data_IF_043906712286
#
_entry.id   IF_043906712286
#
_cell.length_a   1.000
_cell.length_b   1.000
_cell.length_c   1.000
_cell.angle_alpha   90.00
_cell.angle_beta   90.00
_cell.angle_gamma   90.00
#
_symmetry.space_group_name_H-M   'P 1'
#
loop_
_entity.id
_entity.type
_entity.pdbx_description
1 polymer ?
#
# COMPACT_ATOMS: atom_id res chain seq x y z
N UNK A 1 20.14 0.00 -14.49
CA UNK A 1 19.84 -0.23 -12.66
C UNK A 1 18.65 -0.80 -12.70
N UNK A 2 18.12 -2.32 -12.54
CA UNK A 2 17.06 -2.84 -12.86
C UNK A 2 15.88 -2.39 -12.17
N UNK A 3 15.99 -1.10 -11.23
CA UNK A 3 15.05 -0.82 -10.64
C UNK A 3 14.24 0.84 -11.75
N UNK A 4 15.17 1.12 -12.86
CA UNK A 4 14.10 1.78 -13.57
C UNK A 4 13.06 0.85 -14.52
N UNK A 5 13.06 0.30 -14.74
CA UNK A 5 11.81 -1.04 -15.36
C UNK A 5 10.68 -0.97 -14.29
N UNK A 6 10.43 -0.97 -12.81
CA UNK A 6 9.61 -0.81 -12.38
C UNK A 6 8.33 0.21 -12.35
N UNK A 7 7.19 -0.18 -12.56
CA UNK A 7 6.15 0.88 -12.85
C UNK A 7 5.59 1.28 -11.97
N UNK A 8 4.95 3.29 -12.03
CA UNK A 8 4.70 3.58 -11.01
C UNK A 8 3.25 3.31 -10.77
N UNK A 9 2.75 2.71 -11.91
CA UNK A 9 1.78 2.42 -11.93
C UNK A 9 1.00 1.09 -12.19
N UNK A 10 -0.07 0.44 -10.93
CA UNK A 10 -0.44 -0.89 -11.67
C UNK A 10 -2.27 -0.67 -11.44
N UNK A 11 -2.30 -0.75 -12.29
CA UNK A 11 -3.92 -0.59 -12.80
C UNK A 11 -4.70 1.00 -11.98
N UNK A 12 -5.22 1.20 -11.63
CA UNK A 12 -5.36 2.10 -10.89
C UNK A 12 -4.95 3.11 -9.26
N UNK A 13 -3.57 1.66 -9.17
CA UNK A 13 -2.66 1.77 -7.89
C UNK A 13 -1.71 3.15 -8.64
N UNK A 14 -1.57 3.99 -7.77
CA UNK A 14 -0.18 4.64 -8.09
C UNK A 14 1.02 4.27 -6.88
N UNK A 15 2.37 3.99 -6.60
CA UNK A 15 3.23 3.87 -5.91
C UNK A 15 4.69 4.44 -6.41
N UNK A 16 4.56 5.89 -5.42
CA UNK A 16 5.20 7.21 -5.61
C UNK A 16 6.66 6.69 -4.97
N UNK A 17 6.62 5.70 -4.16
CA UNK A 17 8.01 5.41 -3.58
C UNK A 17 8.40 4.13 -4.37
N UNK A 18 8.09 3.44 -5.43
CA UNK A 18 8.56 2.69 -5.72
C UNK A 18 9.95 1.97 -6.46
N UNK A 19 10.95 3.51 -6.82
CA UNK A 19 12.29 3.22 -6.71
C UNK A 19 13.05 3.50 -5.50
N UNK A 20 12.60 3.39 -4.50
CA UNK A 20 12.89 4.28 -3.26
C UNK A 20 13.86 3.08 -2.46
N UNK A 21 14.75 2.55 -2.07
CA UNK A 21 15.36 1.81 -1.05
C UNK A 21 14.74 1.67 0.09
N UNK A 22 14.72 1.02 1.12
CA UNK A 22 14.25 1.20 2.64
C UNK A 22 15.26 2.11 3.45
N UNK A 23 16.34 1.93 2.92
CA UNK A 23 17.35 3.43 3.52
C UNK A 23 16.95 4.61 3.11
N UNK A 24 16.23 4.75 1.39
CA UNK A 24 15.76 6.71 1.17
C UNK A 24 14.83 6.64 2.00
N UNK A 25 13.46 5.62 2.39
CA UNK A 25 12.47 6.29 3.13
C UNK A 25 13.28 6.56 4.79
N UNK A 26 13.95 6.13 5.34
CA UNK A 26 14.71 6.47 6.91
C UNK A 26 15.55 7.56 6.88
N UNK A 27 16.26 8.08 5.50
CA UNK A 27 17.09 9.20 5.15
C UNK A 27 16.01 10.28 5.23
N UNK A 28 15.16 9.97 4.78
CA UNK A 28 13.83 10.98 4.56
C UNK A 28 13.16 11.45 6.28
N UNK A 29 12.99 10.42 6.68
CA UNK A 29 12.30 10.59 8.07
C UNK A 29 13.20 11.53 8.23
N UNK A 30 14.16 11.04 8.86
CA UNK A 30 15.82 11.70 9.48
C UNK A 30 15.17 13.18 9.49
N UNK A 31 15.55 13.13 7.70
CA UNK A 31 15.96 14.60 7.41
C UNK A 31 15.27 15.95 7.49
N UNK A 32 13.81 15.04 7.91
CA UNK A 32 12.45 16.37 7.26
C UNK A 32 11.80 16.01 9.06
N UNK A 33 12.52 15.44 9.93
CA UNK A 33 11.96 15.56 11.16
C UNK A 33 10.33 14.78 11.65
N UNK A 34 10.30 13.55 10.42
CA UNK A 34 9.09 12.89 10.70
C UNK A 34 8.77 11.85 11.65
N UNK A 35 8.16 12.02 12.51
CA UNK A 35 7.94 10.94 13.24
C UNK A 35 7.59 9.94 12.61
N UNK A 36 7.90 8.60 13.40
CA UNK A 36 7.98 7.33 12.88
C UNK A 36 7.39 6.05 14.30
N UNK A 37 6.89 5.25 13.70
CA UNK A 37 6.49 4.04 15.05
C UNK A 37 7.31 3.79 16.28
N UNK A 38 7.21 3.76 16.99
CA UNK A 38 8.29 3.25 18.41
C UNK A 38 8.57 1.78 18.16
N UNK A 39 7.90 1.10 17.91
CA UNK A 39 8.50 0.01 17.37
C UNK A 39 9.02 -0.44 16.26
N UNK A 40 9.35 0.15 15.57
CA UNK A 40 10.76 0.36 14.98
C UNK A 40 11.74 0.38 15.76
N UNK A 41 12.17 1.25 17.01
CA UNK A 41 13.35 1.09 17.83
C UNK A 41 13.51 0.08 18.76
N UNK A 42 12.03 -1.16 18.98
CA UNK A 42 12.33 -2.65 19.35
C UNK A 42 12.55 -3.45 18.54
N UNK A 43 13.17 -2.70 17.04
CA UNK A 43 14.03 -4.32 16.06
C UNK A 43 12.76 -4.54 15.45
N UNK A 44 11.25 -3.90 15.05
CA UNK A 44 10.14 -4.26 14.41
C UNK A 44 10.60 -3.41 13.02
N UNK A 45 10.85 -4.41 11.76
CA UNK A 45 11.56 -3.39 10.64
C UNK A 45 10.06 -3.47 9.60
N UNK A 46 9.38 -4.28 9.27
CA UNK A 46 7.92 -3.75 9.17
C UNK A 46 6.67 -4.71 10.05
N UNK A 47 5.82 -3.83 10.39
CA UNK A 47 4.83 -3.70 11.47
C UNK A 47 3.26 -4.16 10.80
N UNK A 48 2.55 -5.14 11.03
CA UNK A 48 1.41 -5.37 11.09
C UNK A 48 0.36 -5.91 12.22
N UNK A 49 -0.09 -7.01 12.20
CA UNK A 49 -0.81 -7.79 13.40
C UNK A 49 0.13 -7.95 14.53
N UNK A 50 -0.83 -8.31 15.65
CA UNK A 50 0.53 -8.66 16.30
C UNK A 50 0.73 -9.94 16.04
N UNK A 51 0.12 -11.01 16.13
CA UNK A 51 0.04 -12.45 15.88
C UNK A 51 1.02 -12.77 14.48
N UNK A 52 1.49 -11.95 13.54
CA UNK A 52 2.06 -11.87 12.29
C UNK A 52 3.10 -11.28 12.09
N UNK A 53 3.62 -10.52 13.05
CA UNK A 53 5.21 -9.60 12.60
C UNK A 53 5.96 -10.37 14.06
N UNK A 54 6.84 -10.40 13.41
CA UNK A 54 8.40 -10.77 14.44
C UNK A 54 9.35 -9.33 14.41
N UNK A 55 10.09 -9.54 15.71
CA UNK A 55 11.70 -8.75 15.45
C UNK A 55 12.70 -9.22 14.60
N UNK A 56 13.45 -8.20 13.66
CA UNK A 56 14.60 -8.79 13.26
C UNK A 56 15.91 -7.86 13.47
N UNK A 57 16.66 -8.35 13.34
CA UNK A 57 17.86 -7.85 13.55
C UNK A 57 18.42 -6.48 12.56
N UNK A 58 19.09 -5.29 13.25
CA UNK A 58 18.63 -4.19 12.53
C UNK A 58 20.28 -4.36 11.71
N UNK A 59 20.96 -5.29 11.37
CA UNK A 59 21.54 -5.13 10.33
C UNK A 59 21.47 -6.00 9.14
N UNK A 60 20.65 -6.66 8.93
CA UNK A 60 19.28 -7.20 7.97
C UNK A 60 18.66 -6.71 7.03
N UNK A 61 17.93 -5.35 7.96
CA UNK A 61 16.85 -4.22 7.40
C UNK A 61 17.14 -3.90 6.31
N UNK A 62 18.38 -3.27 5.86
CA UNK A 62 18.79 -2.50 4.70
C UNK A 62 18.67 -3.67 3.51
N UNK A 63 19.35 -5.07 3.81
CA UNK A 63 19.30 -5.33 2.35
C UNK A 63 18.05 -5.81 2.08
N UNK A 64 18.05 -6.23 0.41
CA UNK A 64 17.46 -6.07 -0.69
C UNK A 64 16.01 -7.01 -0.54
N UNK A 65 14.78 -6.80 0.03
CA UNK A 65 13.75 -7.55 -0.09
C UNK A 65 13.66 -7.68 1.73
N UNK A 66 14.52 -7.23 2.56
CA UNK A 66 14.37 -7.81 4.04
C UNK A 66 13.59 -6.72 4.83
N UNK A 67 13.12 -5.79 4.31
CA UNK A 67 12.02 -4.67 5.25
C UNK A 67 11.06 -5.56 6.48
N UNK A 68 10.32 -6.73 5.08
CA UNK A 68 9.36 -7.24 5.40
C UNK A 68 10.05 -8.87 5.70
N UNK A 69 11.25 -9.39 6.34
CA UNK A 69 11.64 -10.51 6.71
C UNK A 69 10.83 -10.70 7.52
N UNK A 70 10.02 -10.01 8.78
CA UNK A 70 9.06 -10.05 9.84
C UNK A 70 7.70 -10.86 9.76
N UNK A 71 7.85 -10.63 8.45
CA UNK A 71 6.12 -10.38 8.73
C UNK A 71 5.83 -11.89 7.35
N UNK A 72 4.94 -12.92 7.87
CA UNK A 72 4.72 -13.58 6.66
C UNK A 72 5.64 -15.32 7.44
N UNK A 73 6.11 -15.12 8.10
CA UNK A 73 7.06 -16.00 8.72
C UNK A 73 6.56 -17.33 8.89
N UNK A 74 6.84 -18.31 7.89
CA UNK A 74 5.56 -19.55 8.18
C UNK A 74 4.69 -20.00 7.69
N UNK A 75 4.27 -18.52 7.27
CA UNK A 75 2.72 -18.52 6.16
C UNK A 75 2.82 -19.07 5.25
N UNK A 76 1.18 -19.85 4.61
CA UNK A 76 0.75 -20.24 3.65
C UNK A 76 -0.49 -19.13 2.66
N UNK A 77 -0.22 -19.37 1.85
CA UNK A 77 -1.66 -18.78 0.86
C UNK A 77 -2.68 -19.64 0.91
N UNK A 78 -3.99 -19.30 0.27
CA UNK A 78 -4.87 -20.50 0.16
C UNK A 78 -4.67 -21.63 -1.00
N UNK A 79 -3.48 -21.10 -1.56
CA UNK A 79 -2.84 -21.98 -3.10
C UNK A 79 -1.71 -23.05 -1.83
N UNK A 80 -1.40 -22.74 -0.69
CA UNK A 80 -0.76 -23.51 -0.23
C UNK A 80 1.15 -23.27 -0.41
N UNK A 81 1.04 -22.09 -0.98
CA UNK A 81 2.54 -21.28 -1.26
C UNK A 81 3.16 -20.39 -0.53
N UNK A 82 4.47 -20.24 -0.14
CA UNK A 82 4.95 -19.36 1.18
C UNK A 82 4.11 -17.59 0.48
N UNK A 83 3.38 -17.44 1.67
CA UNK A 83 2.79 -15.89 1.77
C UNK A 83 3.59 -14.79 1.57
N UNK A 84 3.81 -14.60 0.66
CA UNK A 84 4.89 -13.24 0.38
C UNK A 84 4.14 -11.70 0.64
N UNK A 85 2.31 -11.43 0.58
CA UNK A 85 1.16 -10.57 0.74
C UNK A 85 0.37 -10.68 1.26
N UNK A 86 -0.06 -9.52 1.52
CA UNK A 86 -1.39 -9.69 2.66
C UNK A 86 -2.54 -8.99 1.49
N UNK A 87 -3.81 -9.96 1.58
CA UNK A 87 -4.96 -9.93 1.15
C UNK A 87 -5.40 -7.77 0.28
N UNK A 88 -4.62 -7.29 1.06
CA UNK A 88 -5.05 -5.91 0.87
C UNK A 88 -4.15 -5.69 -1.08
N UNK A 89 -3.36 -6.50 -1.14
CA UNK A 89 -2.56 -5.87 -2.39
C UNK A 89 -3.27 -6.87 -3.91
N UNK A 90 -3.61 -8.61 -2.94
CA UNK A 90 -3.99 -9.13 -4.08
C UNK A 90 -5.06 -8.61 -4.92
N UNK A 91 -5.24 -8.90 -5.83
CA UNK A 91 -6.49 -8.20 -7.32
C UNK A 91 -7.57 -8.83 -6.98
N UNK A 92 -8.96 -7.83 -6.54
CA UNK A 92 -10.31 -8.26 -5.88
C UNK A 92 -10.33 -9.47 -5.45
N UNK A 93 -10.14 -9.99 -4.23
CA UNK A 93 -11.26 -10.81 -3.61
C UNK A 93 -11.82 -10.34 -2.43
N UNK A 94 -11.42 -8.89 -2.20
CA UNK A 94 -12.72 -7.70 -1.21
C UNK A 94 -13.37 -7.54 -1.74
N UNK A 95 -15.20 -8.50 -2.01
CA UNK A 95 -16.33 -8.04 -1.83
C UNK A 95 -16.80 -7.15 -3.05
N UNK A 96 -17.18 -7.68 -4.03
CA UNK A 96 -18.15 -6.69 -4.30
C UNK A 96 -19.59 -5.81 -3.76
N UNK A 97 -19.03 -5.17 -2.93
CA UNK A 97 -19.72 -3.86 -2.67
C UNK A 97 -19.79 -2.85 -3.35
N UNK A 98 -20.17 -2.83 -4.68
CA UNK A 98 -20.50 -1.92 -5.57
C UNK A 98 -21.72 -1.28 -4.56
N UNK A 99 -21.94 0.51 -4.34
CA UNK A 99 -22.72 0.66 -3.81
C UNK A 99 -24.26 0.77 -4.33
N UNK A 100 -25.17 0.11 -4.48
CA UNK A 100 -25.97 0.38 -5.41
C UNK A 100 -26.63 1.89 -4.83
N UNK A 101 -25.87 2.97 -5.87
CA UNK A 101 -26.48 4.20 -5.73
C UNK A 101 -27.66 3.85 -6.72
N UNK A 102 -29.02 3.97 -6.42
CA UNK A 102 -30.00 3.95 -7.23
C UNK A 102 -30.02 5.57 -7.48
N UNK A 103 -29.57 5.91 -8.79
CA UNK A 103 -29.07 7.42 -9.14
C UNK A 103 -30.79 7.75 -9.53
N UNK A 104 -31.47 8.41 -8.91
CA UNK A 104 -32.69 8.89 -8.58
C UNK A 104 -32.59 10.14 -10.11
N UNK A 105 -33.52 10.10 -11.02
CA UNK A 105 -33.05 10.62 -12.30
C UNK A 105 -34.11 12.07 -11.72
N UNK A 106 -32.98 13.27 -11.26
CA UNK A 106 -33.50 14.06 -11.38
C UNK A 106 -33.87 15.32 -12.70
N UNK A 107 -34.76 15.05 -13.22
CA UNK A 107 -35.45 15.68 -14.55
C UNK A 107 -35.15 17.39 -13.94
N UNK A 108 -33.98 17.80 -14.58
CA UNK A 108 -34.13 19.15 -14.47
C UNK A 108 -34.40 20.04 -15.60
N UNK A 109 -35.72 19.55 -15.81
CA UNK A 109 -36.20 20.93 -17.08
C UNK A 109 -35.62 22.63 -16.60
N UNK A 110 -34.43 22.77 -17.16
CA UNK A 110 -34.50 24.15 -17.49
C UNK A 110 -35.03 24.65 -18.32
N UNK A 111 -35.91 25.40 -18.23
CA UNK A 111 -36.21 26.01 -19.82
C UNK A 111 -35.27 27.44 -19.32
N UNK A 112 -34.91 27.64 -20.94
CA UNK A 112 -34.04 28.68 -21.67
C UNK A 112 -34.96 29.90 -21.74
N UNK A 113 -34.91 31.03 -21.45
CA UNK A 113 -35.45 31.66 -21.41
C UNK A 113 -35.10 32.65 -23.31
N UNK A 114 -35.52 32.29 -23.81
CA UNK A 114 -35.78 32.57 -25.07
C UNK A 114 -35.01 34.73 -25.00
N UNK A 115 -34.22 35.07 -25.56
CA UNK A 115 -33.82 36.58 -25.48
C UNK A 115 -33.97 37.06 -26.86
N UNK A 116 -34.72 37.68 -27.43
CA UNK A 116 -35.05 38.24 -28.64
C UNK A 116 -35.60 39.45 -28.59
N UNK A 117 -34.44 40.45 -29.30
CA UNK A 117 -34.89 41.32 -29.76
C UNK A 117 -34.78 42.83 -29.14
#
# INVERSE_FOLDING_TARGET
>A
DDRASLHCWEGAKLNPLAFWSFEDCWIYLRNNDVPYHPLHDDGFSSIGDVHSTIRVDHDEWMGYGNERKGRFVGMKDADGKTKTECGLHGGASAGALAPKAKRAKVEEQAERPTATA
#
